data_IF_975397585396
#
_entry.id   IF_975397585396
#
_cell.length_a   1.000
_cell.length_b   1.000
_cell.length_c   1.000
_cell.angle_alpha   90.00
_cell.angle_beta   90.00
_cell.angle_gamma   90.00
#
_symmetry.space_group_name_H-M   'P 1'
#
loop_
_entity.id
_entity.type
_entity.pdbx_description
1 polymer ?
#
# COMPACT_ATOMS: atom_id res chain seq x y z
N UNK A 1 -4.40 -13.73 -14.30
CA UNK A 1 -3.54 -12.60 -13.53
C UNK A 1 -4.95 -11.24 -13.54
N UNK A 2 -5.05 -11.25 -12.38
CA UNK A 2 -6.25 -9.65 -12.03
C UNK A 2 -5.19 -8.34 -12.44
N UNK A 3 -6.05 -7.47 -13.14
CA UNK A 3 -5.77 -6.09 -13.27
C UNK A 3 -6.50 -4.97 -12.88
N UNK A 4 -6.03 -4.10 -11.83
CA UNK A 4 -6.93 -3.45 -10.53
C UNK A 4 -7.04 -2.15 -11.26
N UNK A 5 -5.97 -1.76 -12.54
CA UNK A 5 -6.72 -0.35 -13.56
C UNK A 5 -7.28 -1.01 -14.58
N UNK A 6 -8.08 -1.96 -14.79
CA UNK A 6 -8.82 -2.60 -15.58
C UNK A 6 -10.21 -1.54 -15.94
N UNK A 7 -11.07 -1.08 -14.60
CA UNK A 7 -11.99 -0.24 -15.02
C UNK A 7 -11.75 1.09 -15.82
N UNK A 8 -10.46 1.81 -15.44
CA UNK A 8 -9.79 3.10 -15.80
C UNK A 8 -9.74 3.02 -17.39
N UNK A 9 -9.57 1.91 -18.03
CA UNK A 9 -9.47 1.30 -19.31
C UNK A 9 -10.13 1.15 -20.09
N UNK A 10 -11.60 0.48 -19.68
CA UNK A 10 -12.89 0.38 -20.11
C UNK A 10 -13.16 1.55 -20.84
N UNK A 11 -13.19 2.74 -20.60
CA UNK A 11 -13.49 4.17 -21.78
C UNK A 11 -12.98 3.93 -22.73
N UNK A 12 -12.19 3.33 -23.08
CA UNK A 12 -11.08 3.06 -24.50
C UNK A 12 -11.82 2.07 -25.53
N UNK A 13 -12.72 1.25 -24.94
CA UNK A 13 -13.74 0.74 -25.22
C UNK A 13 -14.72 1.42 -26.58
N UNK A 14 -15.10 2.50 -26.21
CA UNK A 14 -15.71 3.24 -26.79
C UNK A 14 -15.20 3.63 -28.52
N UNK A 15 -13.83 3.89 -28.75
CA UNK A 15 -12.46 3.27 -29.57
C UNK A 15 -12.78 2.58 -30.73
N UNK A 16 -13.26 1.12 -30.04
CA UNK A 16 -13.41 0.29 -31.36
C UNK A 16 -15.14 -0.14 -31.82
N UNK A 17 -14.52 -0.22 -33.06
CA UNK A 17 -16.05 -0.88 -33.96
C UNK A 17 -15.85 -2.56 -33.87
N UNK A 18 -17.05 -3.26 -33.79
CA UNK A 18 -16.59 -4.49 -34.24
C UNK A 18 -17.57 -4.87 -35.29
N UNK A 19 -17.07 -5.37 -36.31
CA UNK A 19 -17.27 -6.24 -37.50
C UNK A 19 -17.64 -7.76 -37.20
N UNK A 20 -18.50 -8.38 -37.69
CA UNK A 20 -18.38 -9.82 -37.76
C UNK A 20 -18.34 -10.45 -38.85
N UNK A 21 -16.75 -10.98 -38.88
CA UNK A 21 -16.70 -11.87 -39.73
C UNK A 21 -17.60 -13.18 -40.06
N UNK A 22 -18.15 -13.50 -41.56
CA UNK A 22 -19.09 -15.10 -41.12
C UNK A 22 -17.42 -15.94 -41.36
N UNK A 23 -17.97 -17.28 -40.71
CA UNK A 23 -17.00 -18.34 -40.34
C UNK A 23 -16.77 -18.83 -42.36
N UNK A 24 -17.10 -18.69 -42.91
CA UNK A 24 -16.38 -18.77 -44.32
C UNK A 24 -15.92 -17.97 -45.12
N UNK A 25 -15.62 -16.91 -44.65
CA UNK A 25 -15.11 -15.24 -44.92
C UNK A 25 -13.28 -15.75 -45.29
N UNK A 26 -12.60 -15.33 -46.06
CA UNK A 26 -11.47 -15.33 -46.43
C UNK A 26 -10.32 -14.55 -45.53
N UNK A 27 -10.09 -14.38 -44.71
CA UNK A 27 -9.36 -13.34 -43.96
C UNK A 27 -7.62 -13.06 -44.55
N UNK A 28 -7.45 -13.80 -45.16
CA UNK A 28 -5.82 -13.83 -45.20
C UNK A 28 -4.80 -13.98 -44.75
N UNK A 29 -5.13 -14.55 -43.80
CA UNK A 29 -4.11 -15.19 -42.53
C UNK A 29 -3.51 -16.38 -42.90
N UNK A 30 -2.45 -16.40 -43.30
CA UNK A 30 -2.05 -18.08 -43.32
C UNK A 30 -2.29 -18.90 -42.47
N UNK A 31 -2.53 -20.28 -42.40
CA UNK A 31 -2.70 -21.49 -41.56
C UNK A 31 -3.72 -20.90 -40.20
N UNK A 32 -4.97 -20.13 -40.41
CA UNK A 32 -5.54 -19.73 -39.38
C UNK A 32 -7.16 -19.87 -40.33
N UNK A 33 -8.11 -21.03 -39.68
CA UNK A 33 -9.67 -20.73 -40.29
C UNK A 33 -10.29 -20.17 -39.18
N UNK A 34 -11.42 -19.21 -39.30
CA UNK A 34 -12.15 -18.70 -38.93
C UNK A 34 -13.41 -19.96 -38.08
N UNK A 35 -13.85 -19.60 -37.24
CA UNK A 35 -15.15 -20.39 -35.69
C UNK A 35 -16.16 -20.22 -37.20
N UNK A 36 -16.78 -21.16 -37.48
CA UNK A 36 -17.84 -22.13 -37.89
C UNK A 36 -18.89 -21.09 -37.54
N UNK A 37 -19.25 -20.20 -36.85
CA UNK A 37 -20.30 -18.99 -36.63
C UNK A 37 -19.44 -18.01 -36.69
N UNK A 38 -18.87 -17.52 -36.91
CA UNK A 38 -17.98 -16.87 -37.77
C UNK A 38 -17.26 -15.98 -36.14
N UNK A 39 -16.41 -14.59 -36.58
CA UNK A 39 -15.65 -13.70 -35.36
C UNK A 39 -16.50 -12.83 -35.49
N UNK A 40 -16.60 -12.13 -34.20
CA UNK A 40 -16.26 -10.20 -34.61
C UNK A 40 -15.11 -9.95 -34.03
N UNK A 41 -14.55 -9.19 -34.86
CA UNK A 41 -13.45 -8.27 -35.42
C UNK A 41 -13.58 -6.87 -34.33
N UNK A 42 -12.78 -6.51 -34.04
CA UNK A 42 -12.38 -5.09 -33.52
C UNK A 42 -11.55 -4.62 -34.02
N UNK A 43 -11.86 -3.27 -34.75
CA UNK A 43 -11.22 -1.95 -35.31
C UNK A 43 -10.85 -1.00 -35.10
N UNK A 44 -10.14 -0.09 -34.90
CA UNK A 44 -10.24 1.33 -34.40
C UNK A 44 -11.47 2.36 -35.18
N UNK A 45 -12.25 2.70 -34.21
CA UNK A 45 -13.42 3.65 -35.12
C UNK A 45 -12.78 4.63 -35.90
N UNK A 46 -11.72 5.75 -35.54
CA UNK A 46 -11.24 6.28 -36.25
C UNK A 46 -10.40 5.95 -37.87
N UNK A 47 -9.78 4.86 -37.73
CA UNK A 47 -8.64 4.06 -38.57
C UNK A 47 -10.04 3.68 -39.35
N UNK A 48 -10.69 3.50 -39.04
CA UNK A 48 -12.46 2.58 -39.98
C UNK A 48 -12.80 3.88 -40.58
N UNK A 49 -13.28 4.84 -40.23
CA UNK A 49 -13.67 5.97 -40.79
C UNK A 49 -12.92 6.39 -41.64
N UNK A 50 -11.50 7.22 -41.34
CA UNK A 50 -10.28 6.92 -42.36
C UNK A 50 -10.39 6.06 -43.82
N UNK A 51 -10.47 4.88 -43.91
CA UNK A 51 -10.24 4.09 -45.13
C UNK A 51 -11.76 3.62 -46.01
N UNK A 52 -13.00 4.00 -45.37
CA UNK A 52 -14.22 5.21 -45.75
C UNK A 52 -14.08 5.26 -46.45
N UNK A 53 -13.20 7.19 -45.93
CA UNK A 53 -13.16 8.12 -46.85
C UNK A 53 -12.40 8.00 -48.06
N UNK A 54 -11.30 7.23 -47.72
CA UNK A 54 -10.30 6.57 -48.77
C UNK A 54 -10.78 5.95 -50.16
N UNK A 55 -12.26 5.52 -50.07
CA UNK A 55 -12.97 4.97 -51.06
C UNK A 55 -12.66 3.79 -51.91
N UNK A 56 -11.18 3.05 -51.40
CA UNK A 56 -10.72 1.79 -51.30
C UNK A 56 -11.66 0.55 -50.72
N UNK A 57 -12.46 -0.18 -51.30
CA UNK A 57 -13.60 -1.26 -51.09
C UNK A 57 -12.90 -2.47 -50.17
N UNK A 58 -11.12 -2.48 -51.03
CA UNK A 58 -10.53 -3.48 -50.43
C UNK A 58 -9.77 -2.99 -49.49
N UNK A 59 -9.70 -1.66 -48.81
CA UNK A 59 -8.43 -1.59 -48.15
C UNK A 59 -9.09 -1.05 -46.61
N UNK A 60 -11.02 -1.04 -46.71
CA UNK A 60 -11.83 -0.65 -45.79
C UNK A 60 -11.24 -1.65 -44.22
N UNK A 61 -10.96 -3.12 -44.50
CA UNK A 61 -10.97 -3.17 -43.67
C UNK A 61 -9.49 -4.39 -43.52
N UNK A 62 -8.34 -4.11 -43.32
CA UNK A 62 -7.41 -4.65 -43.76
C UNK A 62 -7.30 -5.75 -42.31
N UNK A 63 -6.27 -6.49 -42.38
CA UNK A 63 -5.89 -7.74 -41.60
C UNK A 63 -4.87 -6.70 -40.46
N UNK A 64 -3.90 -5.75 -40.77
CA UNK A 64 -3.42 -5.28 -39.55
C UNK A 64 -4.09 -4.50 -39.21
N UNK A 65 -5.37 -3.86 -39.69
CA UNK A 65 -6.46 -3.14 -38.80
C UNK A 65 -7.15 -4.14 -37.38
N UNK A 66 -7.16 -5.39 -38.15
CA UNK A 66 -8.18 -6.15 -37.09
C UNK A 66 -6.77 -6.53 -36.03
N UNK A 67 -5.81 -6.90 -36.50
CA UNK A 67 -4.85 -7.35 -35.41
C UNK A 67 -4.73 -6.01 -34.36
N UNK A 68 -4.60 -4.51 -35.15
CA UNK A 68 -4.50 -3.73 -34.22
C UNK A 68 -5.47 -3.80 -33.15
N UNK A 69 -6.74 -3.68 -33.37
CA UNK A 69 -8.34 -3.51 -32.96
C UNK A 69 -8.07 -4.65 -31.81
N UNK A 70 -7.63 -6.07 -32.42
CA UNK A 70 -7.49 -7.22 -31.60
C UNK A 70 -6.79 -7.10 -30.20
N UNK A 71 -5.13 -6.63 -30.33
CA UNK A 71 -4.04 -6.35 -29.60
C UNK A 71 -5.04 -4.97 -28.35
N UNK A 72 -5.48 -3.82 -28.85
CA UNK A 72 -6.39 -2.73 -27.79
C UNK A 72 -7.41 -3.57 -27.24
N UNK A 73 -8.12 -4.49 -27.60
CA UNK A 73 -9.00 -5.20 -27.01
C UNK A 73 -8.41 -6.51 -26.10
N UNK A 74 -7.73 -6.72 -25.90
CA UNK A 74 -7.04 -7.59 -25.16
C UNK A 74 -6.34 -6.84 -23.83
N UNK A 75 -5.53 -5.55 -24.44
CA UNK A 75 -5.39 -4.57 -23.26
C UNK A 75 -6.02 -4.02 -22.46
N UNK A 76 -7.39 -3.63 -23.20
CA UNK A 76 -8.46 -3.23 -22.12
C UNK A 76 -9.16 -4.36 -21.40
N UNK A 77 -9.68 -5.46 -22.07
CA UNK A 77 -10.40 -6.65 -21.08
C UNK A 77 -9.71 -7.98 -21.20
N UNK A 78 -8.55 -8.01 -20.43
CA UNK A 78 -7.89 -9.28 -20.23
C UNK A 78 -9.40 -10.38 -19.95
N UNK A 79 -10.49 -10.01 -19.78
CA UNK A 79 -11.70 -11.66 -20.27
C UNK A 79 -12.52 -11.36 -20.55
N UNK A 80 -11.75 -10.70 -22.04
CA UNK A 80 -13.31 -10.49 -23.48
C UNK A 80 -13.25 -12.11 -23.52
N UNK A 81 -14.55 -11.85 -24.42
CA UNK A 81 -14.90 -13.43 -24.65
C UNK A 81 -14.40 -13.76 -25.64
N UNK A 82 -13.82 -13.61 -26.71
CA UNK A 82 -12.74 -14.25 -27.90
C UNK A 82 -11.50 -13.75 -27.57
N UNK A 83 -11.04 -13.96 -26.39
CA UNK A 83 -9.55 -13.82 -26.07
C UNK A 83 -8.90 -14.96 -26.48
N UNK A 84 -9.09 -15.92 -26.57
CA UNK A 84 -8.32 -17.48 -26.95
C UNK A 84 -8.45 -17.06 -28.33
N UNK A 85 -9.46 -17.33 -29.22
CA UNK A 85 -9.38 -17.04 -30.37
C UNK A 85 -8.66 -15.98 -31.56
N UNK A 86 -8.91 -14.46 -30.27
CA UNK A 86 -7.85 -13.50 -30.80
C UNK A 86 -6.39 -13.85 -30.86
N UNK A 87 -5.95 -14.59 -29.77
CA UNK A 87 -4.37 -14.99 -29.59
C UNK A 87 -4.16 -15.68 -30.69
N UNK A 88 -5.25 -16.81 -30.89
CA UNK A 88 -4.62 -17.91 -31.73
C UNK A 88 -4.54 -16.73 -33.40
N UNK A 89 -5.20 -16.03 -33.87
CA UNK A 89 -5.57 -15.41 -35.01
C UNK A 89 -4.03 -14.55 -34.97
N UNK A 90 -3.61 -13.56 -33.34
CA UNK A 90 -2.41 -12.71 -33.75
C UNK A 90 -1.14 -13.41 -34.16
N UNK A 91 -0.85 -14.97 -33.31
CA UNK A 91 -0.13 -15.79 -33.62
C UNK A 91 0.37 -16.29 -34.95
N UNK A 92 -0.91 -16.94 -35.97
CA UNK A 92 -1.45 -17.23 -36.83
C UNK A 92 -0.61 -16.08 -37.95
N UNK A 93 -1.04 -15.00 -37.81
CA UNK A 93 -0.24 -13.71 -38.61
C UNK A 93 0.58 -13.72 -38.22
N UNK A 94 1.42 -13.45 -37.30
CA UNK A 94 2.84 -13.09 -37.05
C UNK A 94 3.10 -13.93 -35.99
N UNK A 95 4.31 -15.16 -35.85
CA UNK A 95 4.66 -15.74 -34.96
C UNK A 95 5.34 -14.66 -33.95
N UNK A 96 5.89 -13.73 -34.22
CA UNK A 96 6.72 -12.86 -33.63
C UNK A 96 5.94 -11.66 -33.03
N UNK A 97 4.67 -11.83 -32.99
CA UNK A 97 3.60 -10.51 -32.87
C UNK A 97 3.89 -10.09 -31.43
N UNK A 98 4.68 -10.53 -30.57
CA UNK A 98 5.02 -10.49 -29.08
C UNK A 98 5.64 -9.50 -28.98
N UNK A 99 6.74 -9.39 -30.05
CA UNK A 99 7.90 -8.09 -30.40
C UNK A 99 7.23 -7.12 -30.82
N UNK A 100 6.28 -6.88 -31.58
CA UNK A 100 5.34 -6.06 -32.71
C UNK A 100 4.82 -5.12 -31.64
N UNK A 101 3.55 -6.03 -30.89
CA UNK A 101 2.99 -5.34 -29.32
C UNK A 101 4.59 -4.59 -28.44
N UNK A 102 5.26 -5.09 -28.34
CA UNK A 102 6.53 -4.49 -27.20
C UNK A 102 7.13 -3.29 -28.31
N UNK A 103 7.38 -3.57 -28.95
CA UNK A 103 7.83 -2.12 -30.14
C UNK A 103 6.53 -1.05 -30.08
N UNK A 104 5.17 -1.08 -30.60
CA UNK A 104 3.95 -0.31 -30.31
C UNK A 104 3.89 0.16 -28.90
N UNK A 105 4.23 -0.17 -27.81
CA UNK A 105 3.91 -0.03 -26.13
C UNK A 105 5.15 0.97 -26.07
N UNK A 106 6.62 0.53 -26.48
CA UNK A 106 7.40 2.12 -26.34
C UNK A 106 7.40 3.00 -27.48
N UNK A 107 7.06 2.47 -28.50
CA UNK A 107 6.93 4.28 -29.62
C UNK A 107 6.03 4.99 -29.28
N UNK A 108 4.83 4.32 -28.38
CA UNK A 108 3.72 5.61 -27.75
C UNK A 108 3.88 6.07 -26.87
N UNK A 109 5.24 5.19 -25.72
CA UNK A 109 5.71 6.61 -24.83
C UNK A 109 6.69 7.69 -25.50
N UNK A 110 7.04 7.76 -26.61
CA UNK A 110 7.83 8.42 -27.33
C UNK A 110 6.77 8.86 -27.65
N UNK A 111 6.02 8.94 -28.35
CA UNK A 111 4.40 9.80 -28.90
C UNK A 111 3.38 10.61 -28.09
N UNK A 112 4.14 10.50 -26.68
CA UNK A 112 3.41 11.09 -25.76
C UNK A 112 1.71 9.91 -25.39
N UNK A 113 1.53 9.03 -25.24
CA UNK A 113 0.41 8.51 -25.36
C UNK A 113 0.10 7.40 -24.62
N UNK A 114 0.40 7.54 -23.51
CA UNK A 114 1.02 6.46 -21.84
C UNK A 114 -0.52 5.88 -21.74
N UNK A 115 -1.73 6.05 -22.21
CA UNK A 115 -2.31 5.14 -22.29
C UNK A 115 -2.59 4.08 -23.24
N UNK A 116 -2.34 4.52 -24.53
CA UNK A 116 -1.97 3.59 -25.56
C UNK A 116 -0.94 2.30 -25.05
N UNK A 117 0.41 3.08 -24.91
CA UNK A 117 1.42 2.20 -24.63
C UNK A 117 1.33 1.43 -23.39
N UNK A 118 0.31 1.45 -22.53
CA UNK A 118 -0.25 0.74 -21.27
C UNK A 118 -0.62 -0.46 -21.83
N UNK A 119 -2.06 0.15 -22.40
CA UNK A 119 -3.21 -0.62 -23.33
C UNK A 119 -2.23 -2.32 -23.93
N UNK A 120 -0.94 -1.83 -24.92
CA UNK A 120 -0.57 -2.87 -25.35
C UNK A 120 0.64 -3.72 -24.86
N UNK A 121 1.26 -2.80 -23.57
CA UNK A 121 1.89 -3.68 -22.71
C UNK A 121 1.24 -4.77 -21.82
N UNK A 122 0.43 -4.46 -21.36
CA UNK A 122 -1.34 -4.87 -20.67
C UNK A 122 -1.56 -6.31 -22.00
N UNK A 123 -2.16 -5.91 -22.91
CA UNK A 123 -2.14 -6.49 -23.69
C UNK A 123 -0.80 -8.03 -24.12
N UNK A 124 0.36 -7.69 -24.36
CA UNK A 124 1.45 -8.75 -24.29
C UNK A 124 1.64 -9.24 -23.18
N UNK A 125 1.02 -8.81 -21.83
CA UNK A 125 0.95 -9.35 -20.45
C UNK A 125 0.29 -10.54 -20.56
N UNK A 126 -1.24 -10.04 -21.15
CA UNK A 126 -2.30 -11.10 -21.39
C UNK A 126 -2.48 -12.20 -22.00
N UNK A 127 -1.58 -12.11 -23.32
CA UNK A 127 -1.25 -12.88 -24.59
C UNK A 127 -0.47 -14.00 -23.25
N UNK A 128 1.00 -13.10 -23.18
CA UNK A 128 2.42 -14.25 -22.85
C UNK A 128 2.69 -13.40 -21.03
N UNK A 129 2.18 -14.13 -20.07
CA UNK A 129 2.24 -13.98 -18.71
C UNK A 129 3.61 -14.12 -18.36
N UNK A 130 4.29 -15.16 -19.07
CA UNK A 130 5.88 -15.49 -18.16
C UNK A 130 7.10 -14.50 -19.28
N UNK A 131 6.09 -13.43 -20.17
CA UNK A 131 7.25 -12.47 -20.82
C UNK A 131 7.50 -11.39 -19.49
N UNK A 132 8.75 -11.56 -18.76
CA UNK A 132 9.15 -10.51 -17.92
C UNK A 132 9.53 -9.22 -18.40
N UNK A 133 10.01 -8.59 -19.87
CA UNK A 133 10.37 -7.72 -20.17
C UNK A 133 8.86 -7.10 -20.56
N UNK A 134 7.80 -7.92 -20.75
CA UNK A 134 6.66 -7.23 -21.11
C UNK A 134 6.28 -6.63 -19.85
N UNK A 135 6.03 -7.68 -18.90
CA UNK A 135 5.59 -6.88 -17.44
C UNK A 135 6.37 -6.06 -16.74
N UNK A 136 7.75 -6.32 -17.16
CA UNK A 136 8.54 -4.78 -16.35
C UNK A 136 8.15 -3.30 -17.35
N UNK A 137 7.66 -3.40 -18.52
CA UNK A 137 7.75 -2.11 -19.06
C UNK A 137 5.77 -2.04 -18.64
N UNK A 138 5.28 -2.66 -18.87
CA UNK A 138 3.75 -2.87 -18.17
C UNK A 138 3.95 -2.03 -16.97
N UNK A 139 4.61 -2.46 -15.97
CA UNK A 139 4.81 -1.67 -14.67
C UNK A 139 4.81 -0.52 -14.49
N UNK A 140 6.37 -0.31 -15.58
CA UNK A 140 7.32 1.23 -15.40
C UNK A 140 5.71 2.06 -15.92
N UNK A 141 5.40 1.41 -17.24
CA UNK A 141 4.30 2.64 -17.90
C UNK A 141 2.87 2.90 -17.01
N UNK A 142 2.23 2.13 -16.54
CA UNK A 142 1.90 2.07 -15.05
C UNK A 142 1.67 3.03 -13.90
N UNK A 143 3.25 2.76 -13.49
CA UNK A 143 3.87 3.56 -12.28
C UNK A 143 3.98 5.22 -12.58
N UNK A 144 4.60 5.06 -13.95
CA UNK A 144 4.30 6.46 -14.66
C UNK A 144 3.36 7.34 -14.88
N UNK A 145 2.14 6.74 -15.08
CA UNK A 145 1.38 7.25 -15.55
C UNK A 145 0.56 7.37 -14.16
N UNK A 146 0.15 6.74 -12.89
CA UNK A 146 0.03 6.99 -11.75
C UNK A 146 0.58 7.86 -11.29
N UNK A 147 1.99 8.04 -11.69
CA UNK A 147 2.79 9.92 -11.21
C UNK A 147 2.33 11.12 -11.71
N UNK A 148 1.77 10.96 -13.01
CA UNK A 148 1.13 12.04 -13.41
C UNK A 148 -0.60 12.11 -12.71
N UNK A 149 -1.26 11.34 -12.32
CA UNK A 149 -2.24 11.37 -12.05
C UNK A 149 -2.21 12.37 -10.51
N UNK A 150 -0.98 11.77 -9.79
CA UNK A 150 -0.69 12.12 -8.68
C UNK A 150 -0.51 13.93 -8.68
N UNK A 151 0.01 14.60 -9.64
CA UNK A 151 0.57 15.94 -9.70
C UNK A 151 -0.87 16.38 -10.59
N UNK A 152 -1.92 15.57 -10.62
CA UNK A 152 -3.18 16.60 -10.72
C UNK A 152 -4.34 16.32 -10.10
N UNK A 153 -3.80 15.85 -8.95
CA UNK A 153 -4.56 15.75 -7.74
C UNK A 153 -5.59 14.71 -7.38
N UNK A 154 -5.50 13.79 -8.47
CA UNK A 154 -6.66 12.74 -8.81
C UNK A 154 -6.53 11.54 -7.81
N UNK A 155 -7.23 11.27 -7.36
CA UNK A 155 -7.30 10.50 -6.12
C UNK A 155 -7.49 8.33 -6.72
N UNK A 156 -7.70 8.57 -7.76
CA UNK A 156 -6.87 7.13 -9.00
C UNK A 156 -5.32 6.57 -9.15
N UNK A 157 -4.66 7.84 -8.64
CA UNK A 157 -3.29 7.60 -8.73
C UNK A 157 -3.18 6.32 -7.65
N UNK A 158 -4.04 6.18 -6.64
CA UNK A 158 -3.35 5.04 -6.09
C UNK A 158 -3.97 3.33 -6.39
N UNK A 159 -4.62 3.56 -7.33
CA UNK A 159 -4.63 2.12 -7.98
C UNK A 159 -3.81 1.76 -8.66
N UNK A 160 -2.98 2.83 -9.39
CA UNK A 160 -1.69 2.66 -10.36
C UNK A 160 -0.77 2.35 -9.43
N UNK A 161 -0.64 3.12 -8.91
CA UNK A 161 0.61 2.85 -8.06
C UNK A 161 0.30 1.75 -7.44
N UNK A 162 -0.57 1.19 -6.83
CA UNK A 162 -0.73 -0.16 -6.50
C UNK A 162 -0.43 -1.76 -7.11
N UNK A 163 -0.81 -1.46 -8.36
CA UNK A 163 -1.02 -2.50 -9.46
C UNK A 163 0.68 -2.39 -9.83
N UNK A 164 1.53 -1.23 -10.40
CA UNK A 164 2.84 -1.15 -10.69
C UNK A 164 3.21 -2.09 -9.76
N UNK A 165 3.22 -1.14 -8.24
CA UNK A 165 4.06 -2.13 -7.18
C UNK A 165 3.83 -3.81 -7.02
N UNK A 166 2.49 -4.17 -7.51
CA UNK A 166 2.13 -5.44 -7.45
C UNK A 166 3.15 -6.24 -8.56
N UNK A 167 3.07 -6.10 -9.70
CA UNK A 167 3.43 -6.16 -10.91
C UNK A 167 5.43 -6.59 -10.47
N UNK A 168 5.93 -5.70 -10.15
CA UNK A 168 7.28 -5.39 -9.72
C UNK A 168 7.79 -6.10 -8.75
N UNK A 169 6.93 -6.27 -7.60
CA UNK A 169 6.89 -7.83 -6.35
C UNK A 169 7.15 -8.73 -7.32
N UNK A 170 6.02 -9.13 -7.90
CA UNK A 170 5.90 -10.61 -8.61
C UNK A 170 7.30 -10.48 -9.67
N UNK A 171 7.71 -9.64 -10.23
CA UNK A 171 9.04 -9.59 -11.31
C UNK A 171 10.31 -10.34 -10.15
N UNK A 172 10.40 -9.95 -8.97
CA UNK A 172 11.49 -10.42 -8.15
C UNK A 172 11.03 -11.46 -7.37
N UNK A 173 9.54 -11.81 -6.77
CA UNK A 173 9.42 -13.34 -6.64
C UNK A 173 9.60 -14.41 -8.14
N UNK A 174 9.59 -14.39 -9.14
CA UNK A 174 9.76 -14.89 -10.07
C UNK A 174 11.84 -14.94 -10.26
N UNK A 175 12.68 -14.21 -9.49
CA UNK A 175 13.53 -13.78 -9.82
C UNK A 175 14.53 -13.05 -10.50
N UNK A 176 13.35 -12.38 -10.96
CA UNK A 176 13.77 -11.08 -12.12
C UNK A 176 14.58 -10.11 -11.82
N UNK A 177 15.80 -9.94 -11.50
CA UNK A 177 16.65 -8.91 -10.39
C UNK A 177 17.26 -7.56 -11.41
N UNK A 178 16.11 -6.98 -12.36
CA UNK A 178 16.40 -5.41 -13.23
C UNK A 178 16.34 -4.59 -12.44
N UNK A 179 17.61 -3.86 -12.38
CA UNK A 179 17.82 -2.31 -11.70
C UNK A 179 16.91 -2.06 -11.59
N UNK A 180 16.08 -0.97 -12.86
CA UNK A 180 15.10 -0.32 -12.81
C UNK A 180 13.62 -0.92 -11.80
N UNK A 181 13.39 -2.11 -11.40
CA UNK A 181 12.49 -2.21 -10.40
C UNK A 181 12.98 -2.14 -9.16
N UNK A 182 13.88 -2.14 -8.65
CA UNK A 182 14.60 -1.70 -7.40
C UNK A 182 14.05 -0.09 -7.21
N UNK A 183 14.52 0.56 -8.37
CA UNK A 183 14.30 2.16 -8.84
C UNK A 183 12.42 3.09 -8.21
N UNK A 184 11.73 1.57 -8.98
CA UNK A 184 10.42 2.03 -9.23
C UNK A 184 9.64 1.55 -7.85
N UNK A 185 10.03 0.85 -7.22
CA UNK A 185 9.60 -0.09 -5.71
C UNK A 185 10.04 0.91 -4.72
N UNK A 186 11.42 1.75 -5.00
CA UNK A 186 11.88 2.81 -4.05
C UNK A 186 10.60 3.90 -3.83
N UNK A 187 10.55 4.40 -4.69
CA UNK A 187 9.43 5.73 -5.16
C UNK A 187 7.54 4.92 -4.65
N UNK A 188 7.56 3.95 -5.00
CA UNK A 188 6.09 3.01 -4.90
C UNK A 188 6.37 3.04 -3.08
N UNK A 189 7.10 2.57 -2.74
CA UNK A 189 7.38 2.29 -1.20
C UNK A 189 6.99 3.64 -0.12
N UNK A 190 8.06 4.57 -0.84
CA UNK A 190 7.99 6.09 0.06
C UNK A 190 6.48 6.60 0.49
N UNK A 191 5.66 6.17 -1.10
CA UNK A 191 4.40 6.96 -1.56
C UNK A 191 3.55 6.03 -0.51
N UNK A 192 3.56 4.78 -0.61
CA UNK A 192 2.89 4.34 0.57
C UNK A 192 3.52 4.16 2.21
N UNK A 193 4.60 5.71 2.66
CA UNK A 193 4.95 5.66 3.48
C UNK A 193 5.70 4.20 4.51
N UNK A 194 6.28 3.37 3.69
CA UNK A 194 6.67 2.17 3.87
C UNK A 194 8.40 2.90 3.79
N UNK A 195 9.00 3.61 4.55
CA UNK A 195 10.08 4.30 4.63
C UNK A 195 11.26 3.08 4.65
N UNK A 196 11.50 1.82 5.44
CA UNK A 196 12.33 0.83 5.55
C UNK A 196 12.50 -0.10 3.68
N UNK A 197 11.63 -0.19 3.64
CA UNK A 197 11.20 -0.68 2.39
C UNK A 197 11.82 -0.19 1.03
N UNK A 198 11.27 1.63 1.24
CA UNK A 198 12.06 2.33 0.42
C UNK A 198 13.32 2.73 0.37
N UNK A 199 14.11 2.69 1.66
CA UNK A 199 15.32 2.84 1.30
C UNK A 199 16.30 1.59 1.63
N UNK A 200 15.71 0.41 1.86
CA UNK A 200 16.37 -1.07 1.14
C UNK A 200 16.28 -1.02 -0.24
N UNK A 201 14.83 -1.01 -0.76
CA UNK A 201 14.80 -0.52 -2.56
C UNK A 201 16.25 0.15 -3.12
N UNK A 202 15.98 1.56 -2.72
CA UNK A 202 16.82 2.91 -3.30
C UNK A 202 18.28 2.28 -3.04
N UNK A 203 18.99 1.30 -1.52
CA UNK A 203 20.10 1.28 -1.41
C UNK A 203 20.61 -0.11 -2.73
N UNK A 204 19.48 -0.88 -2.66
CA UNK A 204 19.82 -1.97 -3.38
C UNK A 204 20.47 -1.50 -5.11
N UNK A 205 19.56 -0.62 -5.82
CA UNK A 205 19.78 0.27 -7.02
C UNK A 205 21.12 0.76 -6.84
N UNK A 206 21.16 1.87 -5.72
CA UNK A 206 22.41 2.10 -6.12
C UNK A 206 23.75 1.32 -6.31
N UNK A 207 23.82 -0.09 -5.99
CA UNK A 207 24.74 -1.09 -5.59
C UNK A 207 24.59 -2.04 -7.12
N UNK A 208 23.69 -1.67 -7.66
CA UNK A 208 23.39 -2.95 -9.03
C UNK A 208 23.11 -2.09 -10.34
N UNK A 209 22.85 -0.73 -10.60
CA UNK A 209 22.19 -0.21 -11.54
C UNK A 209 24.15 1.08 -11.86
N UNK A 210 24.31 1.29 -13.11
CA UNK A 210 25.07 1.70 -13.92
C UNK A 210 24.43 3.41 -14.19
N UNK A 211 23.63 3.37 -14.30
CA UNK A 211 22.53 4.61 -14.71
C UNK A 211 22.85 6.09 -13.81
N UNK A 212 23.89 6.62 -13.68
CA UNK A 212 24.30 8.16 -13.36
C UNK A 212 22.97 8.45 -12.74
N UNK A 213 21.91 9.58 -14.24
CA UNK A 213 21.25 10.32 -13.82
C UNK A 213 19.79 10.08 -12.93
N UNK A 214 19.55 8.22 -12.88
CA UNK A 214 18.53 8.27 -12.34
C UNK A 214 19.15 7.94 -10.52
N UNK A 215 20.79 7.44 -10.10
CA UNK A 215 21.42 7.51 -8.97
C UNK A 215 21.07 8.72 -8.03
N UNK A 216 21.11 10.11 -8.77
CA UNK A 216 21.59 11.01 -8.29
C UNK A 216 20.06 11.30 -7.63
N UNK A 217 19.20 10.52 -8.47
CA UNK A 217 17.31 10.58 -7.83
C UNK A 217 17.31 10.01 -6.81
N UNK A 218 18.00 8.80 -6.83
CA UNK A 218 17.77 7.53 -5.66
C UNK A 218 18.17 8.44 -4.36
N UNK A 219 19.44 9.33 -4.68
CA UNK A 219 20.20 9.57 -3.60
C UNK A 219 19.50 11.09 -2.60
N UNK A 220 18.83 11.46 -3.56
CA UNK A 220 17.74 12.23 -3.10
C UNK A 220 16.55 12.14 -2.16
N UNK A 221 16.27 11.00 -2.91
CA UNK A 221 15.21 10.16 -2.24
C UNK A 221 15.26 9.27 -0.62
N UNK A 222 16.80 8.83 -0.70
CA UNK A 222 17.29 8.48 0.57
C UNK A 222 17.48 9.59 1.45
N UNK A 223 18.18 10.76 0.79
CA UNK A 223 18.29 11.54 1.90
C UNK A 223 16.82 12.25 2.58
N UNK A 224 15.66 12.56 1.80
CA UNK A 224 14.31 13.31 2.04
C UNK A 224 13.82 11.75 2.96
N UNK A 225 14.09 10.51 2.96
CA UNK A 225 13.54 9.44 3.84
C UNK A 225 13.99 8.92 4.95
N UNK A 226 15.08 10.06 5.05
CA UNK A 226 16.32 8.91 5.84
C UNK A 226 15.89 9.12 7.87
N UNK A 227 15.11 9.98 8.24
CA UNK A 227 15.05 10.03 9.45
C UNK A 227 13.24 9.65 9.80
N UNK A 228 12.47 9.40 8.65
CA UNK A 228 11.29 8.90 8.47
C UNK A 228 11.46 7.43 8.54
N UNK A 229 12.62 6.80 7.82
CA UNK A 229 13.36 5.49 7.61
C UNK A 229 13.82 4.58 9.28
N UNK A 230 14.56 6.07 10.26
CA UNK A 230 14.54 5.61 11.18
C UNK A 230 13.50 5.68 12.26
N UNK A 231 12.74 6.30 12.15
CA UNK A 231 11.54 6.80 13.03
C UNK A 231 10.77 5.51 13.11
N UNK A 232 10.07 4.74 11.71
CA UNK A 232 10.26 3.45 10.96
C UNK A 232 10.49 2.27 12.29
N UNK A 233 11.99 2.36 11.57
CA UNK A 233 12.91 1.56 12.50
C UNK A 233 12.88 1.34 13.92
N UNK A 234 12.64 2.29 14.75
CA UNK A 234 12.74 2.61 16.02
C UNK A 234 11.54 2.08 16.63
N UNK A 235 10.34 2.62 16.14
CA UNK A 235 8.97 2.27 17.08
C UNK A 235 8.42 0.68 16.66
N UNK A 236 9.15 0.21 15.06
CA UNK A 236 8.53 -0.89 15.18
C UNK A 236 9.65 -2.12 15.89
N UNK A 237 11.01 -1.06 15.92
CA UNK A 237 11.51 -2.19 17.18
C UNK A 237 11.13 -2.54 18.79
N UNK A 238 10.43 -1.32 18.62
CA UNK A 238 9.91 -1.08 20.24
C UNK A 238 8.51 -1.76 20.43
N UNK A 239 7.43 -2.12 19.08
CA UNK A 239 6.36 -2.59 19.20
C UNK A 239 7.03 -4.00 19.06
N UNK A 240 7.68 -4.56 18.48
CA UNK A 240 8.19 -5.80 18.35
C UNK A 240 8.69 -6.75 20.05
N UNK A 241 9.22 -5.77 20.77
CA UNK A 241 9.35 -6.16 22.02
C UNK A 241 11.06 -6.09 22.35
N UNK A 242 11.62 -5.28 21.13
CA UNK A 242 12.81 -4.73 21.25
C UNK A 242 13.38 -3.21 21.35
N UNK A 243 12.99 -3.13 22.63
CA UNK A 243 12.72 -1.70 22.99
C UNK A 243 14.41 -1.24 23.48
N UNK A 244 15.49 -2.10 23.79
CA UNK A 244 16.53 -1.53 23.90
C UNK A 244 17.30 -1.41 22.60
N UNK A 245 16.59 -1.89 21.31
CA UNK A 245 17.18 -1.26 20.13
C UNK A 245 16.60 -0.36 19.27
N UNK A 246 14.89 0.12 19.83
CA UNK A 246 14.31 1.01 18.60
C UNK A 246 14.56 2.35 19.85
N UNK A 247 14.93 2.40 21.05
CA UNK A 247 14.76 3.59 21.91
C UNK A 247 16.23 4.52 21.81
N UNK A 248 17.20 3.77 21.19
CA UNK A 248 18.36 4.76 20.96
C UNK A 248 18.00 5.28 19.93
N UNK A 249 17.55 4.55 18.58
CA UNK A 249 17.20 4.89 17.29
C UNK A 249 16.44 6.00 17.30
N UNK A 250 15.46 6.17 18.20
CA UNK A 250 14.36 6.83 17.93
C UNK A 250 14.99 8.62 18.84
N UNK A 251 15.81 8.20 20.11
CA UNK A 251 16.94 9.36 20.77
C UNK A 251 17.48 9.98 20.00
N UNK A 252 17.80 9.68 18.46
CA UNK A 252 18.70 10.44 18.03
C UNK A 252 18.53 11.57 17.25
N UNK A 253 16.75 11.50 16.78
CA UNK A 253 15.85 11.86 16.52
C UNK A 253 15.15 12.98 17.02
N UNK A 254 15.28 13.19 18.34
CA UNK A 254 14.86 14.17 19.53
C UNK A 254 15.84 15.78 19.40
N UNK A 255 16.45 15.89 18.85
CA UNK A 255 17.61 17.26 18.76
C UNK A 255 17.00 17.64 17.70
N UNK A 256 16.41 17.18 16.51
CA UNK A 256 16.15 17.68 15.47
C UNK A 256 14.25 18.16 15.61
N UNK A 257 13.74 17.10 15.88
CA UNK A 257 12.10 16.79 15.88
C UNK A 257 11.51 17.36 17.25
N UNK A 258 11.63 18.49 17.70
CA UNK A 258 11.18 18.85 19.12
C UNK A 258 9.76 18.92 19.04
N UNK A 259 8.99 19.18 17.75
CA UNK A 259 7.50 19.65 17.94
C UNK A 259 7.23 18.26 17.53
N UNK A 260 7.64 16.97 17.02
CA UNK A 260 6.95 15.76 16.86
C UNK A 260 6.58 14.49 18.07
N UNK A 261 5.40 14.89 18.35
CA UNK A 261 4.80 14.23 19.61
C UNK A 261 4.93 12.54 19.60
N UNK A 262 4.72 11.87 18.37
CA UNK A 262 4.64 10.65 18.10
C UNK A 262 5.97 10.32 18.77
N UNK A 263 7.33 10.83 18.38
CA UNK A 263 8.63 10.50 19.06
C UNK A 263 8.67 10.76 19.83
N UNK A 264 8.65 11.15 20.84
CA UNK A 264 8.60 11.26 21.97
C UNK A 264 7.52 10.21 22.77
N UNK A 265 6.01 9.97 22.05
CA UNK A 265 5.08 8.96 22.32
C UNK A 265 6.44 7.57 22.43
N UNK A 266 6.96 7.35 21.57
CA UNK A 266 7.43 5.74 21.21
C UNK A 266 8.50 5.89 22.03
N UNK A 267 9.51 7.19 22.18
CA UNK A 267 10.69 7.02 23.44
C UNK A 267 10.01 6.54 24.59
N UNK A 268 9.12 7.11 25.10
CA UNK A 268 8.28 6.90 26.01
C UNK A 268 7.78 5.52 26.69
N UNK A 269 7.46 4.91 25.28
CA UNK A 269 6.85 3.60 25.46
C UNK A 269 7.85 2.60 25.45
N UNK A 270 9.36 2.75 24.99
CA UNK A 270 10.35 1.88 25.07
C UNK A 270 10.74 2.30 26.41
N UNK A 271 11.11 3.14 27.00
CA UNK A 271 11.92 3.22 28.42
C UNK A 271 10.65 2.93 29.59
N UNK A 272 8.87 2.63 29.10
CA UNK A 272 8.36 2.11 30.06
C UNK A 272 8.72 0.66 30.29
N UNK A 273 8.74 0.48 28.87
CA UNK A 273 9.08 -1.28 28.84
C UNK A 273 10.43 -1.71 29.08
N UNK A 274 11.72 -0.55 28.96
CA UNK A 274 12.49 -1.02 29.84
C UNK A 274 12.88 -1.32 31.64
N UNK A 275 11.41 -0.48 31.93
CA UNK A 275 11.65 -0.30 33.13
C UNK A 275 11.66 1.32 33.45
N UNK A 276 12.12 2.11 32.54
CA UNK A 276 12.83 3.62 33.05
C UNK A 276 11.77 4.36 32.85
N UNK A 277 11.11 4.37 34.42
CA UNK A 277 10.02 4.97 34.62
C UNK A 277 10.14 6.29 34.31
N UNK A 278 11.04 7.10 34.95
CA UNK A 278 11.24 8.65 34.86
C UNK A 278 11.30 8.63 33.47
N UNK A 279 12.26 8.32 32.71
CA UNK A 279 12.81 8.93 31.32
C UNK A 279 11.44 8.95 30.96
N UNK A 280 10.25 7.63 30.90
CA UNK A 280 9.36 7.72 30.46
C UNK A 280 8.18 8.71 30.46
N UNK A 281 8.10 8.80 31.90
CA UNK A 281 7.30 10.03 32.42
C UNK A 281 7.63 11.41 31.92
N UNK A 282 8.62 11.73 31.71
CA UNK A 282 9.60 12.82 31.06
C UNK A 282 8.67 12.70 29.29
N UNK A 283 9.20 12.38 28.74
CA UNK A 283 8.96 11.54 27.69
C UNK A 283 7.58 11.58 27.35
N UNK A 284 6.34 11.29 28.08
CA UNK A 284 5.00 11.31 28.11
C UNK A 284 4.20 13.01 28.39
N UNK A 285 5.26 13.19 29.35
CA UNK A 285 4.63 14.83 29.56
C UNK A 285 5.37 15.87 28.31
N UNK A 286 6.39 15.57 27.63
CA UNK A 286 6.91 16.27 26.36
C UNK A 286 5.77 16.26 25.61
N UNK A 287 4.90 14.75 25.45
CA UNK A 287 3.23 14.82 24.42
C UNK A 287 2.86 15.30 24.74
N UNK A 288 2.28 15.61 26.10
CA UNK A 288 1.17 16.62 26.52
C UNK A 288 1.37 17.66 26.49
N UNK A 289 2.60 18.24 26.56
CA UNK A 289 3.15 19.56 26.26
C UNK A 289 3.11 20.39 25.28
N UNK A 290 3.33 19.18 24.12
CA UNK A 290 2.87 19.33 22.22
C UNK A 290 1.08 19.45 22.40
N UNK A 291 0.47 18.14 22.52
CA UNK A 291 -0.85 17.78 22.26
C UNK A 291 -1.74 17.21 23.90
N UNK A 292 -2.09 18.63 24.33
CA UNK A 292 -2.63 18.31 25.95
C UNK A 292 -3.51 17.23 26.54
N UNK A 293 -4.30 17.23 25.79
CA UNK A 293 -5.27 15.64 25.64
C UNK A 293 -4.96 14.54 24.91
N UNK A 294 -3.57 14.05 24.73
CA UNK A 294 -3.06 12.80 24.39
C UNK A 294 -3.58 11.49 25.34
N UNK A 295 -4.90 10.80 24.78
CA UNK A 295 -5.29 9.69 25.57
C UNK A 295 -4.33 8.77 26.08
N UNK A 296 -4.29 8.37 25.02
CA UNK A 296 -2.76 7.08 25.43
C UNK A 296 -1.47 7.80 26.49
N UNK A 297 -0.97 9.11 26.49
CA UNK A 297 0.16 9.32 26.93
C UNK A 297 -0.35 9.32 28.37
N UNK A 298 -2.15 9.67 28.67
CA UNK A 298 -2.32 9.97 29.79
C UNK A 298 -2.34 8.84 31.03
N UNK A 299 -2.72 7.58 30.35
CA UNK A 299 -2.66 6.30 30.13
C UNK A 299 -1.54 5.82 30.45
N UNK A 300 -0.37 6.05 29.86
CA UNK A 300 0.98 5.43 30.09
C UNK A 300 1.37 5.92 31.25
N UNK A 301 1.35 7.54 31.30
CA UNK A 301 1.71 8.22 32.33
C UNK A 301 1.13 7.39 33.64
N UNK A 302 -0.31 7.75 33.94
CA UNK A 302 -1.06 6.66 34.87
C UNK A 302 0.04 5.05 35.40
N UNK A 303 0.08 4.22 34.41
CA UNK A 303 1.07 3.17 34.47
C UNK A 303 2.25 3.35 34.94
N UNK A 304 3.15 4.70 34.28
CA UNK A 304 4.77 4.93 35.35
C UNK A 304 4.84 5.34 36.39
N UNK A 305 3.59 6.19 36.81
CA UNK A 305 3.61 7.32 38.43
C UNK A 305 3.12 5.92 38.94
N UNK A 306 2.34 4.40 38.89
CA UNK A 306 1.91 3.64 39.69
C UNK A 306 2.98 2.53 39.49
N UNK A 307 3.43 2.23 39.10
CA UNK A 307 5.28 1.87 38.41
C UNK A 307 5.84 2.18 39.75
N UNK A 308 6.26 3.49 40.02
CA UNK A 308 6.63 3.94 40.96
C UNK A 308 6.54 4.26 42.11
N UNK A 309 5.32 3.80 42.33
CA UNK A 309 4.69 3.71 43.86
C UNK A 309 4.20 5.70 43.79
N UNK A 310 4.07 6.07 42.98
CA UNK A 310 3.20 7.41 43.15
C UNK A 310 1.61 7.38 42.84
N UNK A 311 1.07 6.64 44.00
CA UNK A 311 -0.27 6.42 43.72
C UNK A 311 -1.29 7.87 43.25
N UNK A 312 -1.08 8.87 43.95
CA UNK A 312 -1.61 9.69 43.95
C UNK A 312 -1.75 10.37 42.05
N UNK A 313 -0.60 10.65 41.57
CA UNK A 313 -0.61 10.77 40.42
C UNK A 313 -1.16 10.37 39.45
N UNK A 314 -0.80 8.65 39.45
CA UNK A 314 -1.37 7.89 39.03
C UNK A 314 -3.09 7.99 39.03
N UNK A 315 -3.71 8.32 40.02
CA UNK A 315 -5.47 8.76 39.62
C UNK A 315 -5.79 9.53 39.51
N UNK A 316 -4.73 10.40 39.71
CA UNK A 316 -5.19 11.63 38.65
C UNK A 316 -4.76 11.59 36.82
N UNK A 317 -3.79 11.20 36.81
CA UNK A 317 -3.77 11.11 34.99
C UNK A 317 -5.33 9.53 34.50
N UNK A 318 -5.07 8.55 35.43
CA UNK A 318 -6.12 8.22 34.88
C UNK A 318 -7.76 8.48 34.93
N UNK A 319 -7.41 9.13 35.98
CA UNK A 319 -8.71 9.90 36.19
C UNK A 319 -9.37 11.08 34.96
N UNK A 320 -7.94 11.74 34.37
CA UNK A 320 -8.09 12.58 33.50
C UNK A 320 -8.19 12.04 32.12
N UNK A 321 -7.79 10.77 32.14
CA UNK A 321 -7.78 9.51 30.71
C UNK A 321 -9.06 9.74 30.71
N UNK A 322 -10.04 9.20 31.74
CA UNK A 322 -11.53 8.69 31.21
C UNK A 322 -12.30 10.03 31.23
N UNK A 323 -11.70 11.48 31.35
CA UNK A 323 -12.61 12.45 31.53
C UNK A 323 -12.79 12.49 30.08
N UNK A 324 -11.54 12.36 29.07
CA UNK A 324 -11.42 12.55 27.88
C UNK A 324 -11.56 11.59 27.09
N UNK A 325 -11.46 10.52 26.63
CA UNK A 325 -11.58 9.28 26.62
C UNK A 325 -12.92 8.51 26.79
N UNK A 326 -13.74 8.61 27.74
CA UNK A 326 -14.96 8.37 28.65
C UNK A 326 -14.32 6.86 29.19
N UNK A 327 -15.62 5.91 29.52
CA UNK A 327 -15.42 5.28 30.14
C UNK A 327 -14.73 3.18 29.52
N UNK A 328 -14.03 3.52 29.53
CA UNK A 328 -12.97 2.07 29.55
C UNK A 328 -12.61 1.83 30.05
N UNK A 329 -12.61 -0.05 30.09
CA UNK A 329 -13.05 -0.88 30.63
C UNK A 329 -11.52 -1.43 31.20
N UNK A 330 -10.33 -1.01 30.57
CA UNK A 330 -9.05 -1.53 30.85
C UNK A 330 -8.30 -0.20 31.95
N UNK A 331 -7.92 1.06 31.86
CA UNK A 331 -8.68 2.27 32.42
C UNK A 331 -8.91 2.20 33.06
N UNK A 332 -10.30 1.87 34.07
CA UNK A 332 -11.27 1.50 34.92
C UNK A 332 -10.73 0.66 35.61
N UNK A 333 -10.19 -0.42 35.15
CA UNK A 333 -9.66 -1.83 35.70
C UNK A 333 -8.18 -1.80 36.54
N UNK A 334 -6.94 -0.44 36.00
CA UNK A 334 -5.84 0.18 35.98
C UNK A 334 -6.41 1.18 37.52
N UNK A 335 -7.17 1.94 37.19
CA UNK A 335 -7.73 3.47 38.12
C UNK A 335 -7.96 2.34 39.36
N UNK A 336 -8.84 1.08 39.55
CA UNK A 336 -9.41 0.33 40.61
C UNK A 336 -8.47 -0.51 41.22
N UNK A 337 -7.57 -0.91 40.34
CA UNK A 337 -6.02 -1.58 41.09
C UNK A 337 -5.15 -0.64 41.49
N UNK A 338 -4.76 0.53 41.70
CA UNK A 338 -4.30 1.72 42.48
C UNK A 338 -5.14 2.27 43.18
N UNK A 339 -6.61 2.19 43.69
CA UNK A 339 -7.29 2.42 44.45
C UNK A 339 -7.23 1.41 45.74
N UNK A 340 -7.00 -0.07 45.37
CA UNK A 340 -6.76 -0.78 46.05
C UNK A 340 -5.71 -1.01 47.04
N UNK A 341 -4.62 -0.56 45.95
CA UNK A 341 -3.14 -0.22 46.92
C UNK A 341 -3.10 1.02 47.35
N UNK A 342 -3.99 1.78 47.30
CA UNK A 342 -3.92 3.18 48.54
C UNK A 342 -4.93 3.06 49.35
N UNK A 343 -5.70 1.71 49.59
CA UNK A 343 -6.55 1.44 50.65
C UNK A 343 -7.64 1.96 50.84
N UNK A 344 -8.07 2.99 49.40
CA UNK A 344 -9.74 3.29 48.97
C UNK A 344 -10.59 2.13 48.52
N UNK A 345 -10.83 1.43 49.37
CA UNK A 345 -11.45 0.28 49.42
C UNK A 345 -13.19 0.19 48.40
N UNK A 346 -13.56 1.05 48.65
CA UNK A 346 -15.11 1.38 48.23
C UNK A 346 -14.64 2.55 46.93
N UNK A 347 -14.45 3.35 46.87
CA UNK A 347 -13.69 4.16 45.48
C UNK A 347 -13.40 2.77 44.55
N UNK A 348 -12.71 2.00 44.89
CA UNK A 348 -12.28 1.15 43.96
C UNK A 348 -13.62 -0.25 43.70
N UNK A 349 -14.32 -0.55 44.38
CA UNK A 349 -15.50 -1.41 44.25
C UNK A 349 -16.70 -0.87 43.47
N UNK A 350 -16.56 0.62 43.44
CA UNK A 350 -17.29 1.22 42.45
C UNK A 350 -16.55 1.35 41.09
N UNK A 351 -15.57 1.47 40.61
CA UNK A 351 -14.69 1.53 39.60
C UNK A 351 -14.87 -0.02 39.13
N UNK A 352 -14.49 -0.84 39.70
CA UNK A 352 -13.92 -1.91 39.05
C UNK A 352 -15.38 -2.77 38.99
N UNK A 353 -16.36 -2.62 39.61
CA UNK A 353 -17.60 -2.70 38.68
C UNK A 353 -18.51 -2.28 37.44
N UNK A 354 -17.97 -0.81 37.47
CA UNK A 354 -18.04 -0.58 35.88
C UNK A 354 -17.02 -0.74 35.07
N UNK A 355 -15.88 -1.26 35.20
CA UNK A 355 -15.11 -1.84 34.11
C UNK A 355 -16.04 -3.67 33.65
N UNK A 356 -16.28 -4.42 34.96
CA UNK A 356 -17.04 -5.53 34.31
C UNK A 356 -18.47 -5.26 33.89
N UNK A 357 -19.23 -4.00 34.01
CA UNK A 357 -20.48 -3.64 33.32
C UNK A 357 -19.84 -3.91 31.71
N UNK A 358 -18.69 -3.21 31.14
CA UNK A 358 -18.24 -2.73 30.36
C UNK A 358 -17.67 -4.16 29.35
N UNK A 359 -17.07 -4.85 30.40
CA UNK A 359 -16.34 -5.55 30.03
C UNK A 359 -16.63 -7.04 30.81
N UNK A 360 -17.43 -8.11 31.07
CA UNK A 360 -18.04 -8.95 32.17
C UNK A 360 -16.81 -9.67 32.22
N UNK A 361 -15.99 -10.42 31.04
CA UNK A 361 -15.33 -11.30 30.32
C UNK A 361 -13.89 -11.55 30.52
N UNK A 362 -13.39 -10.16 30.98
CA UNK A 362 -12.07 -9.52 31.31
C UNK A 362 -11.40 -10.34 32.24
N UNK A 363 -10.82 -11.47 32.31
CA UNK A 363 -10.45 -12.47 33.17
C UNK A 363 -9.13 -11.26 34.10
N UNK A 364 -8.49 -10.41 33.81
CA UNK A 364 -7.92 -9.44 34.63
C UNK A 364 -8.39 -8.86 36.11
N UNK A 365 -9.94 -7.98 35.00
CA UNK A 365 -10.96 -7.23 36.11
C UNK A 365 -11.75 -8.49 36.69
N UNK A 366 -11.87 -9.61 36.68
CA UNK A 366 -12.51 -10.07 37.27
C UNK A 366 -11.32 -10.92 38.57
N UNK A 367 -10.60 -11.05 38.11
CA UNK A 367 -9.27 -11.37 39.20
C UNK A 367 -9.37 -9.97 40.47
N UNK A 368 -9.26 -8.66 39.79
CA UNK A 368 -8.93 -7.74 40.02
C UNK A 368 -10.16 -7.70 41.22
N UNK A 369 -11.44 -7.91 40.93
CA UNK A 369 -12.86 -7.92 41.94
C UNK A 369 -12.94 -8.82 42.57
N UNK A 370 -12.39 -10.13 42.54
CA UNK A 370 -12.06 -10.73 43.60
C UNK A 370 -11.40 -11.01 44.42
N UNK A 371 -9.87 -10.63 44.03
CA UNK A 371 -8.85 -9.50 45.15
C UNK A 371 -9.59 -8.29 46.43
N UNK A 372 -9.87 -7.31 45.53
CA UNK A 372 -10.71 -6.61 46.25
C UNK A 372 -11.65 -6.97 47.61
N UNK A 373 -12.87 -8.04 46.59
CA UNK A 373 -13.53 -8.83 47.72
C UNK A 373 -13.12 -9.40 48.95
N UNK A 374 -11.94 -10.10 48.76
CA UNK A 374 -10.98 -10.41 49.53
C UNK A 374 -10.50 -9.44 51.19
N UNK A 375 -10.19 -8.31 50.25
CA UNK A 375 -9.85 -7.00 51.27
C UNK A 375 -10.91 -6.47 52.33
N UNK A 376 -11.64 -6.24 51.50
CA UNK A 376 -13.35 -5.56 51.83
C UNK A 376 -13.51 -6.76 53.48
N UNK A 377 -13.45 -8.03 52.89
CA UNK A 377 -13.93 -8.68 53.92
C UNK A 377 -12.68 -8.75 55.41
N UNK A 378 -11.54 -8.39 55.26
CA UNK A 378 -10.40 -8.32 56.16
C UNK A 378 -11.12 -6.84 56.98
N UNK A 379 -11.25 -5.81 56.61
CA UNK A 379 -11.43 -4.68 57.03
C UNK A 379 -13.12 -4.50 57.64
N UNK A 380 -13.96 -5.51 57.42
CA UNK A 380 -15.01 -5.62 58.23
C UNK A 380 -15.51 -6.72 59.73
N UNK A 381 -14.41 -7.08 59.61
CA UNK A 381 -13.78 -8.06 60.88
C UNK A 381 -12.72 -7.22 61.75
#
# INVERSE_FOLDING_TARGET
>A
MEFLIEPYLKEKSQELSFVQLKGDAEVGVENYQLPSEGLDVPILTEELAENIKKKRPDEVLTVAAIVRGMIHTIGIDSNFKYLEEYIKFLYAFDANIEAYIMYQGVKYIDSNKPIESIIFFKALVTINPQNPKGLLNYAAAVANYGNEYLKSGHKQSKAFHKEAKEKFEELLNRGIEEPLIYYHLAYLYRYEKQFIKSRKMGEIYLNVSDEELLKDNVIVLLREIKDLALYEEGYEAILSGKPQIGVPILEELLEEYKEWWNLYFFVGLGNRLLGNYKEAINSFEQVLELEEDQLDSLVELGLCYSSINDLQEAIDYFTRALRIGGDNSEILCNLAMVYMETGCLLEAEEIIRRSLELNPDDEITQLCFKKLQSQLKITNN
#
